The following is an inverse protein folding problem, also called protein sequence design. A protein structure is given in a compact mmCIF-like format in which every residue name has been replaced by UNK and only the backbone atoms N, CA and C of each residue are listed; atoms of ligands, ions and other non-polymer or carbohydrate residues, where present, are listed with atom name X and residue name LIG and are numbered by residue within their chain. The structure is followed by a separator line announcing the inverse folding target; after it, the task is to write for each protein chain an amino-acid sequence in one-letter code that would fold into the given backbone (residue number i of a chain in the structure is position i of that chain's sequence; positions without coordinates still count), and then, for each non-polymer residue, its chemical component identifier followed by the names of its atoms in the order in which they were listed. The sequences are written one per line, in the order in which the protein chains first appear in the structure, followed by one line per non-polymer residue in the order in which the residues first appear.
data_IF_476077756485
#
_entry.id   IF_476077756485
#
_cell.length_a   1.000
_cell.length_b   1.000
_cell.length_c   1.000
_cell.angle_alpha   90.00
_cell.angle_beta   90.00
_cell.angle_gamma   90.00
#
_symmetry.space_group_name_H-M   'P 1'
#
loop_
_entity.id
_entity.type
_entity.pdbx_description
1 polymer ?
#
# COMPACT_ATOMS: atom_id res chain seq x y z
N UNK A 1 17.89 30.11 36.93
CA UNK A 1 16.88 31.08 36.24
C UNK A 1 17.35 31.67 35.40
N UNK A 2 17.20 30.07 34.13
CA UNK A 2 17.89 30.56 32.63
C UNK A 2 16.89 31.48 31.76
N UNK A 3 15.49 31.06 32.02
CA UNK A 3 14.30 31.98 31.29
C UNK A 3 14.32 33.30 31.15
N UNK A 4 14.65 33.75 32.42
CA UNK A 4 14.92 35.53 32.73
C UNK A 4 16.06 36.02 31.84
N UNK A 5 17.30 35.11 31.58
CA UNK A 5 18.32 34.94 30.81
C UNK A 5 18.16 35.50 29.48
N UNK A 6 17.01 34.30 28.92
CA UNK A 6 16.87 34.38 27.54
C UNK A 6 16.35 35.64 27.38
N UNK A 7 15.33 35.85 28.22
CA UNK A 7 13.77 37.26 28.22
C UNK A 7 15.09 38.20 27.77
N UNK A 8 16.33 38.49 29.16
CA UNK A 8 16.90 39.73 29.05
C UNK A 8 17.69 39.82 27.90
N UNK A 9 18.08 38.78 27.27
CA UNK A 9 18.96 38.49 25.79
C UNK A 9 18.25 39.01 25.00
N UNK A 10 17.20 38.60 24.77
CA UNK A 10 15.82 38.59 23.76
C UNK A 10 15.74 40.58 23.37
N UNK A 11 15.42 40.89 24.84
CA UNK A 11 15.14 42.68 24.71
C UNK A 11 16.34 43.38 24.70
N UNK A 12 17.76 42.79 24.75
CA UNK A 12 19.22 43.40 24.98
C UNK A 12 19.14 44.15 23.26
N UNK A 13 19.61 45.52 23.39
CA UNK A 13 19.54 46.09 21.31
C UNK A 13 20.37 45.54 20.83
N UNK A 14 22.02 45.32 20.89
CA UNK A 14 23.48 44.65 20.36
C UNK A 14 22.52 42.95 20.55
N UNK A 15 22.60 41.99 21.60
CA UNK A 15 22.97 40.67 21.52
C UNK A 15 21.40 40.05 21.22
N UNK A 16 20.33 40.80 20.93
CA UNK A 16 18.99 40.23 20.05
C UNK A 16 19.52 39.56 18.46
N UNK A 17 20.16 41.00 17.83
CA UNK A 17 20.08 40.48 16.54
C UNK A 17 21.45 39.25 16.24
N UNK A 18 22.22 39.80 16.80
CA UNK A 18 23.33 38.12 16.43
C UNK A 18 22.86 36.78 17.23
N UNK A 19 22.11 36.87 18.18
CA UNK A 19 21.23 35.50 18.79
C UNK A 19 20.10 35.33 17.28
N UNK A 20 19.45 36.05 16.94
CA UNK A 20 18.34 36.05 15.96
C UNK A 20 19.53 35.42 14.61
N UNK A 21 19.96 36.15 14.44
CA UNK A 21 20.65 35.58 12.97
C UNK A 21 21.41 34.61 13.46
N UNK A 22 21.78 33.83 14.65
CA UNK A 22 22.54 32.65 15.06
C UNK A 22 21.50 31.26 14.71
N UNK A 23 20.26 31.90 15.42
CA UNK A 23 18.77 30.52 15.31
C UNK A 23 19.08 30.65 13.84
N UNK A 24 18.40 31.37 13.40
CA UNK A 24 18.37 31.53 11.59
C UNK A 24 19.14 30.55 10.74
N UNK A 25 20.53 30.91 11.60
CA UNK A 25 21.54 29.55 10.41
C UNK A 25 21.41 28.24 11.40
N UNK A 26 21.08 28.46 12.34
CA UNK A 26 21.30 26.63 13.06
C UNK A 26 19.71 26.02 12.30
N UNK A 27 18.58 26.70 12.73
CA UNK A 27 17.29 26.57 11.78
C UNK A 27 17.77 25.70 10.09
N UNK A 28 17.65 26.62 9.76
CA UNK A 28 18.27 26.84 8.05
C UNK A 28 19.09 25.36 7.78
N UNK A 29 20.09 25.25 8.86
CA UNK A 29 21.00 24.11 8.70
C UNK A 29 20.76 22.84 8.64
N UNK A 30 19.60 22.73 9.81
CA UNK A 30 19.06 21.63 10.51
C UNK A 30 18.07 21.20 9.37
N UNK A 31 17.15 21.77 9.27
CA UNK A 31 15.86 21.75 7.99
C UNK A 31 16.76 21.56 6.72
N UNK A 32 17.83 21.65 5.90
CA UNK A 32 18.95 21.53 4.80
C UNK A 32 19.36 20.36 5.23
N UNK A 33 19.60 19.92 6.15
CA UNK A 33 20.14 18.33 6.56
C UNK A 33 18.67 17.74 6.16
N UNK A 34 18.30 17.45 6.88
CA UNK A 34 16.74 16.74 7.54
C UNK A 34 15.89 17.02 5.76
N UNK A 35 16.38 17.45 4.78
CA UNK A 35 16.14 17.61 3.53
C UNK A 35 16.43 17.22 2.47
N UNK A 36 18.29 16.23 2.67
CA UNK A 36 18.90 15.70 2.38
C UNK A 36 18.48 14.16 2.74
N UNK A 37 18.27 14.19 3.80
CA UNK A 37 17.97 12.48 4.12
C UNK A 37 16.55 12.07 3.89
N UNK A 38 16.43 10.60 3.96
CA UNK A 38 15.46 10.13 3.37
C UNK A 38 14.03 10.51 4.85
N UNK A 39 13.68 11.69 4.41
CA UNK A 39 13.00 12.42 4.86
C UNK A 39 11.38 11.83 4.35
N UNK A 40 10.55 11.22 5.32
CA UNK A 40 8.82 11.05 5.32
C UNK A 40 8.50 12.06 3.88
N UNK A 41 8.94 13.76 4.15
CA UNK A 41 8.01 14.44 3.04
C UNK A 41 9.15 14.31 1.82
N UNK A 42 9.76 13.57 1.34
CA UNK A 42 10.09 12.86 -0.05
C UNK A 42 9.83 12.23 -0.40
N UNK A 43 8.83 11.36 0.33
CA UNK A 43 7.79 10.48 -0.61
C UNK A 43 7.63 10.45 -1.93
N UNK A 44 7.32 9.57 -2.44
CA UNK A 44 7.32 9.91 -4.09
C UNK A 44 5.97 8.86 -5.04
N UNK A 45 6.43 7.61 -4.67
CA UNK A 45 5.62 6.44 -5.04
C UNK A 45 4.10 6.63 -3.87
N UNK A 46 3.40 6.72 -4.95
CA UNK A 46 1.90 6.29 -4.77
C UNK A 46 1.44 5.41 -3.79
N UNK A 47 2.06 4.02 -3.04
CA UNK A 47 2.18 3.23 -1.95
C UNK A 47 2.40 4.20 -0.37
N UNK A 48 3.57 4.62 -0.88
CA UNK A 48 4.22 5.52 0.64
C UNK A 48 3.48 6.74 0.54
N UNK A 49 3.07 7.50 -0.29
CA UNK A 49 2.23 8.99 0.09
C UNK A 49 0.79 8.27 0.62
N UNK A 50 0.43 6.84 0.32
CA UNK A 50 -0.77 6.79 1.07
C UNK A 50 -0.71 5.92 2.42
N UNK A 51 0.90 6.13 2.65
CA UNK A 51 1.30 5.44 4.26
C UNK A 51 1.84 6.32 4.88
N UNK A 52 1.62 7.79 4.79
CA UNK A 52 2.24 9.06 4.70
C UNK A 52 1.25 9.57 6.56
N UNK A 53 2.34 9.86 7.19
CA UNK A 53 1.30 10.08 8.63
C UNK A 53 1.69 11.51 9.48
N UNK A 54 0.78 12.63 9.63
CA UNK A 54 1.46 14.02 10.03
C UNK A 54 1.91 13.33 11.45
N UNK A 55 1.00 12.59 12.11
CA UNK A 55 1.89 12.60 13.58
C UNK A 55 3.57 11.63 13.23
N UNK A 56 3.63 11.00 12.53
CA UNK A 56 5.17 10.93 11.86
C UNK A 56 6.34 11.72 11.49
N UNK A 57 5.52 12.52 10.89
CA UNK A 57 6.17 14.16 9.85
C UNK A 57 6.39 15.04 11.50
N UNK A 58 5.39 15.21 11.79
CA UNK A 58 6.17 15.86 13.47
C UNK A 58 6.84 14.98 14.54
N UNK A 59 7.22 13.81 14.55
CA UNK A 59 7.90 13.28 15.45
C UNK A 59 9.66 13.03 14.93
N UNK A 60 9.25 12.81 13.53
CA UNK A 60 10.59 12.93 13.02
C UNK A 60 11.13 14.35 12.75
N UNK A 61 10.28 15.53 12.48
CA UNK A 61 10.92 17.06 13.00
C UNK A 61 11.09 16.88 14.01
N UNK A 62 10.74 16.74 15.24
CA UNK A 62 11.10 16.97 16.57
C UNK A 62 12.70 16.15 16.98
N UNK A 63 13.05 14.79 16.20
CA UNK A 63 14.13 14.60 16.22
C UNK A 63 15.16 14.86 14.95
N UNK A 64 14.88 15.49 14.05
CA UNK A 64 15.61 15.73 13.68
C UNK A 64 15.99 17.46 13.16
N UNK A 65 15.09 17.88 13.57
CA UNK A 65 15.40 19.38 13.30
C UNK A 65 14.07 19.76 14.46
N UNK A 66 15.13 19.59 15.83
CA UNK A 66 14.32 20.03 17.22
C UNK A 66 14.10 21.60 17.31
N UNK A 67 15.14 22.46 17.13
CA UNK A 67 14.82 24.20 16.70
C UNK A 67 13.74 24.38 16.09
N UNK A 68 13.71 24.33 14.83
CA UNK A 68 12.37 24.06 13.84
C UNK A 68 10.94 23.42 13.87
N UNK A 69 11.65 22.54 14.76
CA UNK A 69 10.11 22.35 15.88
C UNK A 69 9.43 22.41 16.74
N UNK A 70 10.26 23.29 17.72
CA UNK A 70 9.89 23.76 18.35
C UNK A 70 9.29 25.52 17.94
N UNK A 71 9.95 26.10 17.25
CA UNK A 71 9.45 26.99 16.43
C UNK A 71 7.82 27.20 15.68
N UNK A 72 7.64 25.98 15.00
CA UNK A 72 6.46 25.69 14.41
C UNK A 72 5.24 25.01 15.62
N UNK A 73 5.54 24.40 16.38
CA UNK A 73 5.00 24.09 17.53
C UNK A 73 4.56 25.45 18.23
N UNK A 74 5.51 26.11 19.10
CA UNK A 74 5.23 27.05 19.75
C UNK A 74 5.05 28.51 19.45
N UNK A 75 4.56 28.71 17.79
CA UNK A 75 4.13 29.39 17.02
C UNK A 75 2.63 28.87 17.20
N UNK A 76 2.21 27.70 17.11
CA UNK A 76 0.48 27.42 17.23
C UNK A 76 -0.06 27.35 18.61
N UNK A 77 0.72 27.83 19.28
CA UNK A 77 0.63 27.86 20.98
C UNK A 77 0.17 26.60 21.80
N UNK A 78 0.64 25.88 21.09
CA UNK A 78 0.61 24.12 21.20
C UNK A 78 1.67 23.76 22.55
N UNK A 79 1.14 22.72 23.75
CA UNK A 79 2.35 21.99 24.01
C UNK A 79 2.62 20.27 23.42
N UNK A 80 3.82 19.83 23.70
CA UNK A 80 3.84 18.72 22.93
C UNK A 80 3.36 17.36 23.46
N UNK A 81 2.17 17.17 24.66
CA UNK A 81 1.60 16.60 24.67
C UNK A 81 0.27 16.55 23.84
N UNK A 82 -0.34 17.98 23.53
CA UNK A 82 -1.26 18.47 22.28
C UNK A 82 -0.86 17.69 21.27
N UNK A 83 0.71 18.03 20.51
CA UNK A 83 0.86 17.46 19.19
C UNK A 83 1.32 15.98 19.28
N UNK A 84 0.85 15.50 20.61
CA UNK A 84 1.27 13.75 20.27
C UNK A 84 -0.48 12.86 19.64
N UNK A 85 -1.38 14.09 20.40
CA UNK A 85 -3.08 14.09 19.80
C UNK A 85 -3.14 13.48 18.32
N UNK A 86 -3.95 13.33 17.81
CA UNK A 86 -4.19 13.16 16.48
C UNK A 86 -5.69 14.05 16.51
N UNK A 87 -5.19 15.41 15.75
CA UNK A 87 -6.44 15.85 15.34
C UNK A 87 -6.30 17.44 14.21
N UNK A 88 -7.32 18.18 14.25
CA UNK A 88 -7.07 19.42 13.50
C UNK A 88 -5.77 20.24 13.79
N UNK A 89 -5.21 20.36 15.14
CA UNK A 89 -3.99 21.22 15.18
C UNK A 89 -2.83 20.91 15.09
N UNK A 90 -2.94 18.96 15.47
CA UNK A 90 -1.37 18.18 14.20
C UNK A 90 -1.48 18.33 13.13
N UNK A 91 -2.88 18.48 12.07
CA UNK A 91 -2.77 18.73 10.80
C UNK A 91 -2.36 20.10 10.42
N UNK A 92 -3.00 21.06 11.33
CA UNK A 92 -2.45 22.11 10.79
C UNK A 92 -0.75 22.61 11.36
N UNK A 93 -0.14 22.21 12.31
CA UNK A 93 1.27 22.34 11.97
C UNK A 93 1.98 21.19 10.97
N UNK A 94 1.47 20.30 11.06
CA UNK A 94 2.01 19.25 9.54
C UNK A 94 1.92 20.34 8.73
N UNK A 95 1.19 20.51 8.40
CA UNK A 95 0.56 21.15 6.92
C UNK A 95 1.74 22.47 6.92
N UNK A 96 1.70 23.35 8.11
CA UNK A 96 2.99 24.58 8.07
C UNK A 96 4.47 24.02 8.05
N UNK A 97 4.22 22.95 8.55
CA UNK A 97 6.11 22.44 8.34
C UNK A 97 6.55 21.70 7.35
N UNK A 98 5.25 21.12 6.76
CA UNK A 98 5.30 20.37 5.29
C UNK A 98 5.55 21.84 4.25
N UNK A 99 4.94 23.17 4.70
CA UNK A 99 4.67 23.61 3.56
C UNK A 99 6.30 24.70 3.71
N UNK A 100 6.93 25.21 4.30
CA UNK A 100 7.68 25.61 4.77
C UNK A 100 9.30 24.44 4.46
N UNK A 101 9.43 23.09 4.46
CA UNK A 101 10.07 22.55 4.38
C UNK A 101 9.99 22.37 2.63
N UNK A 102 8.90 22.60 1.75
CA UNK A 102 8.78 22.54 0.87
C UNK A 102 9.12 23.66 -0.17
N UNK A 103 9.29 24.77 0.14
CA UNK A 103 10.27 26.22 0.11
C UNK A 103 11.17 25.62 0.02
N UNK A 104 11.56 25.59 0.96
CA UNK A 104 13.17 25.09 0.68
C UNK A 104 13.81 24.27 -0.08
N UNK A 105 13.26 22.88 -0.43
CA UNK A 105 12.80 21.98 -1.29
C UNK A 105 11.75 21.29 -1.88
N UNK A 106 11.75 21.82 -3.40
CA UNK A 106 10.09 21.22 -4.17
C UNK A 106 9.82 20.21 -4.31
N UNK A 107 10.87 19.22 -3.89
CA UNK A 107 10.40 17.39 -3.70
C UNK A 107 10.21 16.96 -2.49
N UNK A 108 10.25 17.96 -1.38
CA UNK A 108 9.72 17.57 -0.28
C UNK A 108 7.77 17.94 -0.28
N UNK A 109 6.97 17.09 -0.86
CA UNK A 109 5.88 17.24 -1.37
C UNK A 109 4.40 16.29 -1.12
N UNK A 110 5.59 15.50 -0.43
CA UNK A 110 4.59 14.09 -0.27
C UNK A 110 3.00 14.44 0.51
N UNK A 111 3.12 15.32 1.34
CA UNK A 111 1.95 15.75 2.27
C UNK A 111 0.73 17.03 0.75
N UNK A 112 1.85 17.32 0.59
CA UNK A 112 0.53 18.08 -0.75
C UNK A 112 0.39 17.26 -2.09
N UNK A 113 1.05 16.12 -2.12
CA UNK A 113 0.38 15.11 -3.03
C UNK A 113 -0.82 14.32 -2.49
N UNK A 114 -0.90 14.17 -0.92
CA UNK A 114 -1.78 13.30 -0.34
C UNK A 114 -3.13 14.56 -0.11
N UNK A 115 -3.05 15.82 -0.09
CA UNK A 115 -4.28 16.88 -0.21
C UNK A 115 -4.62 17.00 -1.26
N UNK A 116 -3.96 17.36 -2.51
CA UNK A 116 -4.30 17.13 -3.88
C UNK A 116 -4.89 15.81 -4.09
N UNK A 117 -4.71 14.79 -3.72
CA UNK A 117 -5.52 13.54 -4.29
C UNK A 117 -6.71 13.74 -3.59
N UNK A 118 -6.70 13.94 -1.98
CA UNK A 118 -8.22 13.77 -1.62
C UNK A 118 -8.79 14.61 -1.61
N UNK A 119 -8.40 15.89 -2.24
CA UNK A 119 -9.12 16.84 -2.72
C UNK A 119 -9.98 16.90 -4.73
N UNK A 120 -9.00 15.85 -5.38
CA UNK A 120 -8.93 15.77 -6.74
C UNK A 120 -10.90 14.45 -5.96
N UNK A 121 -10.36 13.46 -5.45
CA UNK A 121 -11.43 12.48 -5.02
C UNK A 121 -12.62 12.98 -4.47
N UNK A 122 -12.72 13.73 -3.67
CA UNK A 122 -13.78 14.67 -3.30
C UNK A 122 -14.10 15.38 -4.08
N UNK A 123 -13.87 15.32 -5.40
CA UNK A 123 -14.69 16.08 -6.67
C UNK A 123 -14.39 17.87 -6.71
N UNK A 124 -13.68 18.28 -6.23
CA UNK A 124 -13.07 19.72 -5.70
C UNK A 124 -12.78 20.22 -7.56
N UNK A 125 -13.30 20.98 -7.93
CA UNK A 125 -13.28 21.97 -9.20
C UNK A 125 -11.86 21.86 -9.57
N UNK A 126 -11.61 21.96 -11.15
CA UNK A 126 -9.97 21.94 -10.96
C UNK A 126 -9.65 23.38 -11.28
N UNK A 127 -10.35 24.80 -10.91
CA UNK A 127 -10.01 26.38 -10.69
C UNK A 127 -9.43 26.13 -9.75
N UNK A 128 -10.39 25.83 -8.50
CA UNK A 128 -10.41 25.49 -6.58
C UNK A 128 -8.93 25.22 -6.49
N UNK A 129 -8.52 23.70 -7.31
CA UNK A 129 -7.27 23.25 -7.67
C UNK A 129 -6.03 23.77 -7.47
N UNK A 130 -6.25 24.71 -8.92
CA UNK A 130 -5.43 25.92 -9.34
C UNK A 130 -5.20 26.76 -8.00
N UNK A 131 -5.88 26.96 -7.67
CA UNK A 131 -5.97 28.19 -6.33
C UNK A 131 -5.23 27.88 -5.04
N UNK A 132 -5.50 26.59 -4.56
CA UNK A 132 -5.10 25.68 -3.86
C UNK A 132 -3.57 25.61 -3.81
N UNK A 133 -3.10 25.24 -5.05
CA UNK A 133 -1.81 24.69 -5.39
C UNK A 133 -1.13 26.16 -5.51
N UNK A 134 -1.74 27.41 -5.66
CA UNK A 134 -1.14 28.97 -5.83
C UNK A 134 -0.70 29.38 -4.53
N UNK A 135 -1.83 28.72 -3.42
CA UNK A 135 -1.41 28.93 -1.99
C UNK A 135 -0.28 27.89 -1.20
N UNK A 136 -0.01 27.48 -2.03
CA UNK A 136 0.73 26.16 -1.67
C UNK A 136 0.40 25.06 -0.68
N UNK A 137 -0.96 24.80 -0.68
CA UNK A 137 -1.74 23.84 0.09
C UNK A 137 -1.65 22.42 -0.43
N UNK A 138 -1.61 22.53 -2.00
CA UNK A 138 -1.22 20.72 -2.50
C UNK A 138 -0.50 21.14 -3.63
N UNK A 139 -0.27 19.98 -4.11
CA UNK A 139 0.63 19.81 -5.56
C UNK A 139 -0.52 20.51 -6.79
N UNK A 140 0.14 20.67 -7.81
CA UNK A 140 -0.66 21.09 -9.25
C UNK A 140 -1.61 20.35 -9.79
N UNK A 141 -2.91 20.70 -10.53
CA UNK A 141 -3.55 19.38 -11.04
C UNK A 141 -2.86 18.40 -12.04
N UNK A 142 -1.88 19.01 -12.84
CA UNK A 142 -1.23 18.08 -13.96
C UNK A 142 -0.37 16.92 -12.86
N UNK A 143 0.31 17.55 -11.95
CA UNK A 143 1.32 16.11 -11.28
C UNK A 143 -0.21 15.29 -10.51
N UNK A 144 -1.44 15.17 -10.42
CA UNK A 144 -2.32 14.19 -9.68
C UNK A 144 -2.42 13.82 -11.18
N UNK A 145 -2.36 14.15 -12.42
CA UNK A 145 -2.79 13.37 -13.92
C UNK A 145 -1.80 12.48 -13.97
N UNK A 146 -0.48 12.71 -13.99
CA UNK A 146 0.62 11.87 -13.70
C UNK A 146 0.61 11.02 -12.62
N UNK A 147 0.40 11.51 -11.23
CA UNK A 147 0.58 10.20 -10.16
C UNK A 147 -0.68 9.56 -10.52
N UNK A 148 -1.79 9.59 -11.17
CA UNK A 148 -3.05 8.16 -11.43
C UNK A 148 -2.62 7.56 -12.43
N UNK A 149 -1.56 8.04 -13.47
CA UNK A 149 -1.25 7.28 -14.34
C UNK A 149 0.15 6.46 -14.10
N UNK A 150 0.82 6.89 -13.39
CA UNK A 150 2.15 5.96 -12.46
C UNK A 150 1.32 5.47 -11.28
N UNK A 151 0.07 5.41 -11.05
CA UNK A 151 -0.62 4.39 -10.27
C UNK A 151 -1.09 3.37 -10.99
N UNK A 152 -1.78 3.95 -12.47
CA UNK A 152 -2.59 2.75 -12.98
C UNK A 152 -1.48 1.36 -13.63
N UNK A 153 -0.22 2.27 -13.61
CA UNK A 153 0.88 1.00 -14.33
C UNK A 153 1.14 0.38 -13.26
N UNK A 154 1.31 0.64 -11.78
CA UNK A 154 1.51 -0.33 -10.95
C UNK A 154 0.38 -0.84 -10.69
N UNK A 155 -1.03 -0.83 -10.80
CA UNK A 155 -2.23 -1.57 -10.86
C UNK A 155 -2.18 -2.63 -11.60
N UNK A 156 -1.85 -2.42 -13.42
CA UNK A 156 -2.10 -2.89 -14.64
C UNK A 156 -0.83 -3.99 -13.66
N UNK A 157 0.48 -4.27 -13.62
CA UNK A 157 1.16 -5.17 -12.92
C UNK A 157 0.68 -5.92 -12.00
N UNK A 158 0.09 -5.14 -10.96
CA UNK A 158 -0.20 -6.52 -9.93
C UNK A 158 -1.91 -7.37 -10.49
N UNK A 159 -2.44 -6.60 -11.65
CA UNK A 159 -3.40 -7.23 -12.19
C UNK A 159 -3.01 -8.00 -13.33
N UNK A 160 -1.81 -8.10 -14.03
CA UNK A 160 -1.07 -9.12 -14.94
C UNK A 160 -0.94 -10.48 -13.61
N UNK A 161 0.13 -9.91 -12.70
CA UNK A 161 0.40 -10.99 -11.68
C UNK A 161 -0.90 -11.77 -11.49
N UNK A 162 -1.68 -11.35 -10.85
CA UNK A 162 -3.33 -11.47 -10.59
C UNK A 162 -3.85 -12.61 -11.46
N UNK A 163 -3.82 -12.45 -12.87
CA UNK A 163 -4.73 -13.09 -13.93
C UNK A 163 -3.91 -13.75 -14.44
N UNK A 164 -2.44 -14.00 -14.43
CA UNK A 164 -1.54 -14.98 -14.47
C UNK A 164 -1.94 -16.19 -12.76
N UNK A 165 -1.64 -16.15 -12.10
CA UNK A 165 -2.05 -16.70 -10.89
C UNK A 165 -3.29 -17.56 -11.16
N UNK A 166 -4.44 -17.02 -11.63
CA UNK A 166 -5.70 -17.27 -12.00
C UNK A 166 -5.84 -18.54 -12.88
N UNK A 167 -5.21 -18.02 -14.21
CA UNK A 167 -4.87 -18.73 -15.28
C UNK A 167 -4.17 -20.34 -15.34
N UNK A 168 -3.20 -19.94 -14.15
CA UNK A 168 -2.50 -20.78 -14.12
C UNK A 168 -2.96 -21.68 -12.99
N UNK A 169 -3.69 -21.53 -12.39
CA UNK A 169 -4.65 -22.14 -11.49
C UNK A 169 -5.57 -23.38 -11.98
N UNK A 170 -6.49 -22.59 -13.00
CA UNK A 170 -7.76 -23.03 -13.98
C UNK A 170 -7.17 -24.06 -14.97
N UNK A 171 -6.03 -23.59 -15.28
CA UNK A 171 -5.46 -24.63 -16.45
C UNK A 171 -4.76 -25.88 -15.80
N UNK A 172 -4.21 -26.06 -14.38
CA UNK A 172 -4.13 -27.22 -13.58
C UNK A 172 -5.30 -27.63 -13.61
N UNK A 173 -6.31 -27.10 -12.94
CA UNK A 173 -7.91 -27.65 -12.96
C UNK A 173 -8.08 -28.36 -14.00
N UNK A 174 -8.43 -27.96 -15.07
CA UNK A 174 -9.14 -28.68 -16.37
C UNK A 174 -8.01 -29.62 -16.72
N UNK A 175 -6.66 -29.63 -16.66
CA UNK A 175 -5.53 -30.85 -16.55
C UNK A 175 -5.92 -31.81 -15.74
N UNK A 176 -6.45 -31.84 -14.57
CA UNK A 176 -6.45 -32.16 -13.60
C UNK A 176 -7.88 -33.34 -13.81
N UNK A 177 -9.18 -32.78 -14.62
CA UNK A 177 -10.23 -32.92 -14.79
C UNK A 177 -10.37 -33.52 -16.44
N UNK A 178 -9.25 -33.53 -17.09
CA UNK A 178 -9.47 -34.50 -18.51
C UNK A 178 -8.08 -35.46 -18.14
N UNK A 179 -7.28 -35.43 -16.88
CA UNK A 179 -6.73 -36.79 -16.39
C UNK A 179 -7.52 -37.91 -16.37
N UNK A 180 -8.55 -37.34 -15.10
CA UNK A 180 -9.61 -37.82 -14.99
C UNK A 180 -10.93 -38.72 -15.52
N UNK A 181 -11.10 -37.87 -16.51
CA UNK A 181 -11.68 -38.15 -17.57
C UNK A 181 -11.12 -39.24 -18.89
N UNK A 182 -10.23 -39.18 -18.69
CA UNK A 182 -9.70 -40.40 -19.75
C UNK A 182 -9.02 -41.11 -18.80
N UNK A 183 -9.34 -41.34 -17.81
CA UNK A 183 -9.16 -42.73 -16.45
C UNK A 183 -10.26 -42.93 -15.85
N UNK A 184 -10.98 -43.35 -16.06
CA UNK A 184 -12.06 -43.15 -15.38
C UNK A 184 -12.23 -44.47 -14.04
N UNK A 185 -12.59 -44.43 -13.42
CA UNK A 185 -12.37 -45.30 -11.85
C UNK A 185 -13.07 -46.80 -12.41
N UNK A 186 -12.39 -48.05 -12.13
CA UNK A 186 -13.17 -49.44 -12.43
C UNK A 186 -14.24 -49.24 -11.74
N UNK A 187 -15.18 -49.85 -12.21
CA UNK A 187 -16.76 -49.91 -11.71
C UNK A 187 -16.50 -50.98 -10.92
N UNK A 188 -17.84 -50.74 -9.54
CA UNK A 188 -17.41 -50.85 -8.29
C UNK A 188 -16.80 -52.75 -8.02
N UNK A 189 -17.06 -53.37 -8.90
CA UNK A 189 -17.32 -55.07 -9.09
C UNK A 189 -15.88 -55.69 -9.00
N UNK A 190 -14.67 -55.14 -9.16
CA UNK A 190 -13.20 -55.76 -9.29
C UNK A 190 -12.50 -55.22 -8.41
N UNK A 191 -11.62 -56.23 -8.05
CA UNK A 191 -10.81 -55.65 -6.20
C UNK A 191 -9.89 -54.57 -6.80
N UNK A 192 -9.96 -54.03 -5.74
CA UNK A 192 -9.30 -52.94 -5.98
C UNK A 192 -7.54 -52.53 -6.03
N UNK A 193 -7.60 -52.53 -7.21
CA UNK A 193 -5.97 -52.53 -8.26
C UNK A 193 -5.92 -50.75 -8.53
N UNK A 194 -5.39 -50.52 -7.35
CA UNK A 194 -4.21 -48.95 -7.16
C UNK A 194 -4.33 -48.72 -8.72
N UNK A 195 -4.57 -48.01 -9.54
CA UNK A 195 -4.29 -47.47 -10.76
C UNK A 195 -3.56 -46.36 -10.63
N UNK A 196 -1.63 -47.25 -11.24
CA UNK A 196 -1.27 -46.37 -11.21
C UNK A 196 -0.94 -45.09 -12.31
N UNK A 197 -1.55 -43.74 -11.95
CA UNK A 197 -1.74 -42.92 -13.18
C UNK A 197 -0.25 -42.29 -13.78
N UNK A 198 0.12 -42.13 -15.02
CA UNK A 198 1.21 -41.90 -15.53
C UNK A 198 1.18 -40.54 -15.74
N UNK A 199 1.70 -39.62 -15.21
CA UNK A 199 2.11 -38.06 -15.24
C UNK A 199 2.80 -37.28 -15.49
N UNK A 200 3.64 -38.49 -16.65
CA UNK A 200 4.70 -37.94 -17.16
C UNK A 200 4.39 -37.03 -18.51
N UNK A 201 5.20 -36.02 -18.45
CA UNK A 201 5.18 -34.72 -19.37
C UNK A 201 4.75 -35.03 -20.54
N UNK A 202 5.87 -36.47 -21.00
CA UNK A 202 5.78 -36.87 -22.85
C UNK A 202 4.15 -37.01 -23.01
N UNK A 203 3.38 -38.10 -21.69
CA UNK A 203 2.17 -38.16 -21.64
C UNK A 203 1.17 -37.12 -21.85
N UNK A 204 1.26 -36.61 -20.91
CA UNK A 204 0.44 -35.12 -21.08
C UNK A 204 0.09 -34.06 -21.51
N UNK A 205 1.58 -33.90 -22.39
CA UNK A 205 1.38 -32.96 -23.31
C UNK A 205 0.79 -33.08 -24.73
N UNK A 206 0.44 -33.98 -25.13
CA UNK A 206 -0.74 -34.39 -26.04
C UNK A 206 -2.51 -34.18 -25.47
N UNK A 207 -2.27 -33.95 -24.25
CA UNK A 207 -3.52 -33.31 -23.97
C UNK A 207 -4.05 -32.03 -24.04
N UNK A 208 -5.73 -31.89 -24.43
CA UNK A 208 -5.77 -30.48 -25.10
C UNK A 208 -5.66 -29.13 -23.97
N UNK A 209 -5.50 -29.61 -22.82
CA UNK A 209 -5.50 -29.10 -21.68
C UNK A 209 -4.41 -28.26 -20.91
N UNK A 210 -3.33 -29.30 -21.68
CA UNK A 210 -1.88 -28.78 -21.33
C UNK A 210 -1.40 -27.27 -21.46
N UNK A 211 -0.89 -27.00 -20.83
CA UNK A 211 0.00 -25.78 -20.41
C UNK A 211 1.52 -25.86 -19.51
N UNK A 212 2.48 -25.70 -19.66
CA UNK A 212 4.12 -25.95 -19.02
C UNK A 212 3.99 -24.79 -17.26
N UNK A 213 2.88 -24.32 -17.52
CA UNK A 213 2.75 -23.70 -15.96
C UNK A 213 1.87 -24.18 -15.02
N UNK A 214 0.55 -24.68 -16.22
CA UNK A 214 -0.38 -25.64 -15.45
C UNK A 214 0.13 -27.10 -15.37
N UNK A 215 1.03 -27.80 -15.80
CA UNK A 215 1.63 -28.80 -15.30
C UNK A 215 2.82 -28.86 -14.47
N UNK A 216 2.79 -27.79 -14.65
CA UNK A 216 4.32 -27.66 -12.91
C UNK A 216 3.40 -27.63 -11.64
N UNK A 217 2.20 -26.93 -11.39
CA UNK A 217 1.26 -26.39 -10.87
C UNK A 217 1.24 -28.24 -10.03
N UNK A 218 -0.04 -28.86 -11.53
CA UNK A 218 -0.36 -29.93 -10.90
C UNK A 218 0.41 -30.76 -10.20
N UNK A 219 1.71 -30.74 -10.86
CA UNK A 219 2.62 -31.99 -10.50
C UNK A 219 3.50 -31.23 -9.06
N UNK A 220 3.84 -30.42 -8.66
CA UNK A 220 3.49 -29.65 -7.46
C UNK A 220 2.59 -29.98 -6.22
N UNK A 221 1.15 -30.13 -7.13
CA UNK A 221 0.15 -30.10 -5.68
C UNK A 221 0.22 -31.74 -6.21
N UNK A 222 0.19 -32.75 -6.64
CA UNK A 222 0.21 -34.09 -6.63
C UNK A 222 0.89 -34.47 -5.43
N UNK A 223 1.92 -33.96 -6.03
CA UNK A 223 3.42 -34.46 -5.35
C UNK A 223 3.23 -34.09 -4.05
N UNK A 224 3.17 -33.37 -3.38
CA UNK A 224 2.57 -32.39 -2.21
C UNK A 224 1.45 -33.55 -1.52
N UNK A 225 0.34 -34.04 -2.58
CA UNK A 225 -0.88 -35.04 -2.37
C UNK A 225 -0.52 -35.96 -1.83
N UNK A 226 1.01 -36.62 -2.80
CA UNK A 226 1.45 -37.77 -2.86
C UNK A 226 2.41 -38.16 -1.21
N UNK A 227 3.35 -36.99 -1.00
CA UNK A 227 3.34 -37.35 0.17
C UNK A 227 3.08 -37.49 1.68
N UNK A 228 1.82 -36.58 2.10
CA UNK A 228 1.17 -36.47 3.01
C UNK A 228 0.05 -37.96 2.72
N UNK A 229 0.02 -38.14 1.61
CA UNK A 229 -0.48 -40.09 2.15
C UNK A 229 0.08 -41.33 1.83
N UNK A 230 1.45 -40.88 1.90
CA UNK A 230 2.67 -41.87 2.29
C UNK A 230 2.73 -42.77 0.75
N UNK A 231 2.43 -42.28 -0.18
CA UNK A 231 2.49 -42.94 -1.50
C UNK A 231 3.42 -43.67 -2.30
N UNK A 232 3.82 -44.47 -2.78
CA UNK A 232 4.80 -44.62 -3.30
C UNK A 232 4.76 -44.03 -4.90
N UNK A 233 3.24 -44.62 -5.21
CA UNK A 233 2.94 -44.34 -6.48
C UNK A 233 1.64 -42.91 -6.28
N UNK A 234 1.67 -42.71 -7.43
CA UNK A 234 0.82 -41.41 -7.83
C UNK A 234 -0.81 -42.51 -8.30
N UNK A 235 -1.61 -42.13 -7.60
CA UNK A 235 -2.99 -43.33 -7.19
C UNK A 235 -4.14 -41.91 -7.66
N UNK A 236 -5.38 -42.25 -7.53
CA UNK A 236 -6.46 -41.32 -8.21
C UNK A 236 -7.24 -40.72 -7.07
N UNK A 237 -6.40 -41.24 -5.52
CA UNK A 237 -6.65 -40.47 -4.06
C UNK A 237 -5.85 -39.30 -4.53
N UNK A 238 -4.69 -39.01 -5.15
CA UNK A 238 -3.83 -38.23 -5.13
C UNK A 238 -4.10 -37.11 -5.73
N UNK A 239 -4.47 -37.63 -6.55
CA UNK A 239 -5.39 -36.78 -7.99
C UNK A 239 -6.71 -36.26 -7.63
N UNK A 240 -7.50 -36.73 -6.88
CA UNK A 240 -8.73 -36.20 -6.12
C UNK A 240 -8.46 -35.41 -5.31
N UNK A 241 -7.51 -35.45 -4.39
CA UNK A 241 -6.78 -34.75 -3.18
C UNK A 241 -6.52 -33.34 -3.98
N UNK A 242 -5.65 -33.72 -4.60
CA UNK A 242 -4.71 -32.25 -5.57
C UNK A 242 -6.21 -31.10 -5.76
N UNK A 243 -7.04 -31.92 -6.99
CA UNK A 243 -8.21 -31.45 -7.68
C UNK A 243 -9.23 -30.15 -6.16
N UNK A 244 -9.57 -31.07 -5.34
CA UNK A 244 -9.65 -30.43 -3.79
C UNK A 244 -9.08 -29.31 -3.50
N UNK A 245 -7.77 -29.29 -3.73
CA UNK A 245 -6.56 -28.25 -2.76
C UNK A 245 -6.54 -27.36 -3.92
N UNK A 246 -6.55 -27.50 -5.11
CA UNK A 246 -6.56 -26.43 -6.25
C UNK A 246 -7.97 -26.08 -6.15
N UNK A 247 -9.18 -26.31 -5.99
CA UNK A 247 -10.58 -25.79 -5.53
C UNK A 247 -10.76 -24.72 -4.51
N UNK A 248 -10.13 -25.52 -3.50
CA UNK A 248 -9.66 -24.70 -2.29
C UNK A 248 -8.65 -23.65 -1.77
N UNK A 249 -8.14 -23.81 -3.57
CA UNK A 249 -6.90 -22.51 -3.18
C UNK A 249 -7.47 -21.40 -3.08
N UNK A 250 -6.99 -20.34 -1.99
CA UNK A 250 -7.68 -19.33 -1.86
C UNK A 250 -6.52 -18.31 -3.22
N UNK A 251 -7.34 -18.28 -3.99
CA UNK A 251 -7.21 -17.62 -5.25
C UNK A 251 -7.05 -16.26 -4.48
N UNK A 252 -6.21 -15.10 -5.04
CA UNK A 252 -6.45 -13.57 -4.83
C UNK A 252 -7.80 -13.54 -5.90
N UNK A 253 -8.49 -12.50 -4.46
CA UNK A 253 -10.03 -11.80 -5.35
C UNK A 253 -9.13 -10.27 -5.61
N UNK A 254 -9.80 -10.29 -6.93
CA UNK A 254 -9.47 -9.05 -7.66
C UNK A 254 -10.91 -8.32 -7.55
N UNK A 255 -11.08 -7.13 -6.82
CA UNK A 255 -12.18 -5.86 -7.11
C UNK A 255 -11.86 -4.84 -7.28
N UNK A 256 -12.17 -4.24 -8.26
CA UNK A 256 -12.00 -3.16 -8.62
C UNK A 256 -12.18 -1.62 -8.11
N UNK A 257 -13.10 -2.50 -7.21
CA UNK A 257 -14.20 -1.03 -6.68
C UNK A 257 -13.60 -1.03 -5.07
N UNK A 258 -12.73 -1.91 -4.11
CA UNK A 258 -11.96 -2.24 -3.10
C UNK A 258 -10.79 -1.32 -3.25
N UNK A 259 -10.15 -1.03 -4.57
CA UNK A 259 -8.61 -0.55 -4.86
C UNK A 259 -8.59 0.89 -4.88
N UNK A 260 -9.65 1.30 -5.48
CA UNK A 260 -10.03 3.01 -5.39
C UNK A 260 -10.54 3.25 -3.63
N UNK A 261 -11.52 2.84 -3.40
CA UNK A 261 -12.13 3.02 -1.85
C UNK A 261 -11.04 2.43 -0.90
N UNK A 262 -10.07 1.70 -0.88
CA UNK A 262 -8.56 1.47 0.00
C UNK A 262 -7.69 2.52 -0.32
N UNK A 263 -7.15 2.75 -1.19
CA UNK A 263 -6.47 3.23 -1.46
C UNK A 263 -7.08 4.87 -0.81
N UNK A 264 -8.04 5.59 -1.08
CA UNK A 264 -9.04 6.50 -0.66
C UNK A 264 -9.38 6.24 1.26
N UNK A 265 -9.58 5.26 1.77
CA UNK A 265 -9.67 4.73 3.08
C UNK A 265 -8.09 4.80 3.42
N UNK A 266 -7.31 4.54 3.25
CA UNK A 266 -5.82 4.42 3.76
C UNK A 266 -5.05 6.13 3.41
N UNK A 267 -5.47 6.88 2.62
CA UNK A 267 -5.58 8.40 2.27
C UNK A 267 -5.78 8.86 3.81
N UNK A 268 -7.23 8.32 3.52
CA UNK A 268 -8.25 9.53 5.02
C UNK A 268 -8.00 8.74 6.25
N UNK A 269 -6.83 7.68 6.82
CA UNK A 269 -6.78 6.82 7.82
C UNK A 269 -7.61 6.33 8.61
N UNK A 270 -9.13 6.10 7.26
CA UNK A 270 -10.42 5.76 8.40
C UNK A 270 -10.19 3.72 7.97
N UNK A 271 -9.97 2.96 9.20
CA UNK A 271 -10.12 1.70 8.60
C UNK A 271 -11.56 1.11 8.79
N UNK A 272 -12.69 1.70 8.10
CA UNK A 272 -13.61 0.52 7.81
C UNK A 272 -13.61 -0.34 7.03
N UNK A 273 -13.81 -1.35 8.13
CA UNK A 273 -14.34 -2.74 7.84
C UNK A 273 -15.54 -2.81 7.25
N UNK A 274 -15.90 -2.56 6.35
CA UNK A 274 -17.51 -3.02 6.29
C UNK A 274 -17.80 -3.72 5.34
N UNK A 275 -18.10 -4.69 6.47
CA UNK A 275 -18.72 -5.91 6.73
C UNK A 275 -20.27 -5.88 5.80
N UNK A 276 -20.58 -6.83 4.61
CA UNK A 276 -21.44 -6.25 4.01
C UNK A 276 -22.17 -6.63 4.66
N UNK A 277 -23.72 -5.59 5.14
CA UNK A 277 -25.02 -5.71 5.90
C UNK A 277 -25.46 -6.53 4.74
N UNK A 278 -26.15 -7.73 5.06
CA UNK A 278 -27.73 -8.88 4.52
C UNK A 278 -28.34 -7.91 4.02
N UNK A 279 -28.61 -7.16 2.88
CA UNK A 279 -30.12 -6.72 2.95
C UNK A 279 -31.01 -8.02 2.59
N UNK A 280 -31.97 -8.37 3.55
CA UNK A 280 -33.24 -9.36 4.10
C UNK A 280 -34.61 -8.95 2.91
N UNK A 281 -34.03 -9.32 1.85
CA UNK A 281 -35.26 -8.98 0.81
C UNK A 281 -36.65 -9.41 1.73
N UNK A 282 -37.92 -8.94 2.08
CA UNK A 282 -39.15 -9.08 2.69
C UNK A 282 -39.35 -9.15 1.24
N UNK A 283 -40.24 -10.23 0.35
CA UNK A 283 -41.35 -10.81 -0.32
C UNK A 283 -42.56 -10.67 1.07
N UNK A 284 -43.26 -9.85 -0.19
CA UNK A 284 -45.20 -10.22 0.46
C UNK A 284 -45.09 -10.54 1.71
#
# INVERSE_FOLDING_TARGET
NWQAAANTILRHKELKPEVVKSLKKNVSEEVANYLKSESILLLSEPDEIASFSNTILLEEGRVSCPLFYDFVVGSSGKDEQEMKKVGVSTNGVALAAATLCRVCNPKASALHYRILTVLFHSGTKHENLVRLNRLGVCMSPDSMIQAQHKMGKQLEGKVKLWKKAIEKNKSALLLCEEIKKKHPPPHSNDMEIAVNLELGEETLQNYDNFTDEGYRLLKETVDTAREKLDGVSYTEECLSKASQDLHSAALPLYSTRRHSNHFIAKLFGTSHTNTPKKMAAKSN
#
